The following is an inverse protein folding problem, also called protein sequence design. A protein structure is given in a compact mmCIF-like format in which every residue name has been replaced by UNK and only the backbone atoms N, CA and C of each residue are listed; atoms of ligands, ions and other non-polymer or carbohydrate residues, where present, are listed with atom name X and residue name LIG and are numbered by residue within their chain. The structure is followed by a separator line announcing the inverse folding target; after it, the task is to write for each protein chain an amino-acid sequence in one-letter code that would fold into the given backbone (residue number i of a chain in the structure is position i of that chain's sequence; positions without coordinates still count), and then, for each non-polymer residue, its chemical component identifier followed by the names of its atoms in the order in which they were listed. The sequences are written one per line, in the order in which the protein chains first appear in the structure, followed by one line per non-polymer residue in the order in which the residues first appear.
data_IF_051661120711
#
_entry.id   IF_051661120711
#
_cell.length_a   1.000
_cell.length_b   1.000
_cell.length_c   1.000
_cell.angle_alpha   90.00
_cell.angle_beta   90.00
_cell.angle_gamma   90.00
#
_symmetry.space_group_name_H-M   'P 1'
#
loop_
_entity.id
_entity.type
_entity.pdbx_description
1 polymer ?
#
# COMPACT_ATOMS: atom_id res chain seq x y z
N UNK A 1 11.64 11.75 6.55
CA UNK A 1 11.28 12.70 7.69
C UNK A 1 11.09 13.94 7.15
N UNK A 2 10.14 14.72 7.68
CA UNK A 2 9.13 16.21 7.13
C UNK A 2 9.28 17.01 8.13
N UNK A 3 9.54 18.32 8.19
CA UNK A 3 8.86 19.55 9.38
C UNK A 3 7.37 20.19 8.94
N UNK A 4 6.46 20.43 9.96
CA UNK A 4 5.39 20.29 9.62
C UNK A 4 4.77 21.29 8.51
N UNK A 5 5.91 22.65 8.05
CA UNK A 5 5.33 22.54 6.70
C UNK A 5 5.34 22.02 5.50
N UNK A 6 6.14 21.50 5.51
CA UNK A 6 6.55 20.60 4.26
C UNK A 6 5.77 19.22 4.44
N UNK A 7 5.46 18.87 5.34
CA UNK A 7 4.34 17.62 5.72
C UNK A 7 3.02 18.29 5.58
N UNK A 8 2.65 19.17 6.14
CA UNK A 8 1.34 20.31 5.38
C UNK A 8 1.23 20.20 3.93
N UNK A 9 1.93 20.77 3.58
CA UNK A 9 2.18 21.03 1.69
C UNK A 9 2.01 19.66 1.09
N UNK A 10 2.61 18.61 1.66
CA UNK A 10 2.83 17.29 1.14
C UNK A 10 1.38 16.68 1.09
N UNK A 11 0.20 16.61 2.02
CA UNK A 11 -0.66 16.19 2.57
C UNK A 11 -2.07 16.90 2.37
N UNK A 12 -1.32 18.55 1.49
CA UNK A 12 -2.38 19.56 1.29
C UNK A 12 -3.38 19.96 2.68
N UNK A 13 -2.70 20.09 3.94
CA UNK A 13 -3.37 20.09 5.65
C UNK A 13 -2.63 21.33 5.66
N UNK A 14 -3.32 22.37 6.28
CA UNK A 14 -3.08 23.30 7.07
C UNK A 14 -1.87 23.16 8.64
N UNK A 15 -0.86 23.71 8.64
CA UNK A 15 -0.19 23.80 9.74
C UNK A 15 -1.29 24.05 11.52
N UNK A 16 -1.83 24.35 11.29
CA UNK A 16 -2.91 24.84 12.52
C UNK A 16 -3.60 23.36 12.21
N UNK A 17 -4.14 22.85 11.44
CA UNK A 17 -4.59 21.35 11.53
C UNK A 17 -3.85 20.46 12.51
N UNK A 18 -2.69 20.48 11.52
CA UNK A 18 -1.87 19.49 11.91
C UNK A 18 -1.69 19.42 13.83
N UNK A 19 -1.54 20.76 14.54
CA UNK A 19 -1.38 21.22 15.46
C UNK A 19 -2.65 20.53 16.34
N UNK A 20 -3.76 21.00 15.81
CA UNK A 20 -4.90 20.85 16.37
C UNK A 20 -5.11 19.01 16.40
N UNK A 21 -4.76 17.92 15.55
CA UNK A 21 -4.48 17.13 15.42
C UNK A 21 -3.27 16.14 16.55
N UNK A 22 -2.61 16.64 16.69
CA UNK A 22 -1.39 16.65 17.87
C UNK A 22 -2.45 16.68 19.47
N UNK A 23 -3.06 17.96 19.56
CA UNK A 23 -3.70 18.62 20.61
C UNK A 23 -5.14 17.09 20.79
N UNK A 24 -5.51 16.48 20.02
CA UNK A 24 -6.92 15.91 19.79
C UNK A 24 -6.16 14.12 19.84
N UNK A 25 -4.81 14.15 19.89
CA UNK A 25 -4.12 12.92 19.86
C UNK A 25 -4.47 12.07 19.00
N UNK A 26 -4.83 12.50 17.64
CA UNK A 26 -5.09 11.80 16.22
C UNK A 26 -3.77 11.56 15.44
N UNK A 27 -3.05 12.70 15.32
CA UNK A 27 -1.92 12.61 14.41
C UNK A 27 -0.47 12.52 15.73
N UNK A 28 0.25 12.00 16.38
CA UNK A 28 1.38 12.19 17.15
C UNK A 28 2.42 12.62 16.53
N UNK A 29 3.49 13.37 16.41
CA UNK A 29 4.65 13.71 15.49
C UNK A 29 5.58 13.39 16.75
N UNK A 30 6.85 12.73 15.89
CA UNK A 30 8.14 12.16 16.41
C UNK A 30 8.81 13.48 16.31
N UNK A 31 9.84 13.91 17.72
CA UNK A 31 10.53 15.28 17.99
C UNK A 31 11.69 14.85 17.72
N UNK A 32 12.54 15.79 17.53
CA UNK A 32 13.57 16.10 17.65
C UNK A 32 14.55 16.05 18.77
N UNK A 33 15.70 16.13 19.63
CA UNK A 33 16.65 16.52 20.50
C UNK A 33 16.24 18.33 20.73
N UNK A 34 15.99 18.92 19.55
CA UNK A 34 15.37 20.40 20.08
C UNK A 34 13.72 20.41 20.10
N UNK A 35 13.47 19.41 20.35
CA UNK A 35 11.84 19.62 20.50
C UNK A 35 11.14 20.18 19.31
N UNK A 36 11.32 19.45 17.73
CA UNK A 36 11.27 20.37 16.88
C UNK A 36 9.88 18.95 16.22
N UNK A 37 8.97 19.40 16.11
CA UNK A 37 8.46 18.19 15.74
C UNK A 37 8.53 17.67 14.06
N UNK A 38 8.20 16.36 13.74
CA UNK A 38 8.75 15.86 12.58
C UNK A 38 8.01 14.75 12.09
N UNK A 39 7.69 14.57 10.88
CA UNK A 39 6.25 13.62 10.41
C UNK A 39 7.27 12.47 9.33
N UNK A 40 6.80 11.35 9.63
CA UNK A 40 7.68 10.48 8.67
C UNK A 40 6.19 9.53 7.95
N UNK A 41 6.35 8.54 7.32
CA UNK A 41 5.76 7.74 6.26
C UNK A 41 4.95 7.35 6.95
N UNK A 42 4.77 6.88 8.05
CA UNK A 42 3.85 6.17 9.03
C UNK A 42 2.64 7.63 9.29
N UNK A 43 3.14 8.48 9.41
CA UNK A 43 1.94 9.58 9.92
C UNK A 43 1.43 9.89 8.62
N UNK A 44 2.14 10.21 7.30
CA UNK A 44 1.48 9.65 5.79
C UNK A 44 -0.16 9.88 5.36
N UNK A 45 0.01 8.32 5.74
CA UNK A 45 -1.26 7.36 6.03
C UNK A 45 -2.23 8.01 7.14
N UNK A 46 -2.03 7.82 8.15
CA UNK A 46 -2.90 9.05 9.38
C UNK A 46 -3.62 9.96 8.84
N UNK A 47 -2.52 10.86 8.29
CA UNK A 47 -2.99 12.42 8.01
C UNK A 47 -4.00 12.36 6.99
N UNK A 48 -4.06 11.37 6.00
CA UNK A 48 -4.62 11.16 4.91
C UNK A 48 -5.88 10.12 5.20
N UNK A 49 -5.95 9.50 6.15
CA UNK A 49 -7.26 8.82 6.87
C UNK A 49 -8.33 9.39 7.66
N UNK A 50 -7.57 10.55 8.39
CA UNK A 50 -7.71 12.01 9.04
C UNK A 50 -8.58 12.94 7.95
N UNK A 51 -8.15 13.07 7.16
CA UNK A 51 -8.35 14.18 5.90
C UNK A 51 -9.55 13.72 4.99
N UNK A 52 -9.70 12.24 4.48
CA UNK A 52 -10.33 11.62 3.88
C UNK A 52 -11.80 10.94 4.76
N UNK A 53 -11.65 11.15 5.96
CA UNK A 53 -12.63 9.92 6.55
C UNK A 53 -12.70 8.83 6.20
N UNK A 54 -11.65 8.09 5.70
CA UNK A 54 -11.63 6.88 4.50
C UNK A 54 -10.49 6.20 5.12
N UNK A 55 -10.78 4.88 6.20
CA UNK A 55 -9.14 3.99 6.47
C UNK A 55 -9.14 2.77 5.37
N UNK A 56 -7.75 2.21 5.22
CA UNK A 56 -7.36 1.57 4.43
C UNK A 56 -8.19 0.12 4.98
N UNK A 57 -9.34 -0.28 4.13
CA UNK A 57 -9.40 -1.11 4.76
C UNK A 57 -9.25 -2.91 4.05
N UNK A 58 -9.04 -2.48 2.53
CA UNK A 58 -9.08 -3.68 1.62
C UNK A 58 -7.49 -4.40 1.86
N UNK A 59 -7.95 -5.72 1.68
CA UNK A 59 -6.67 -6.41 2.04
C UNK A 59 -6.71 -7.25 0.43
N UNK A 60 -5.97 -7.53 -0.43
CA UNK A 60 -5.86 -7.75 -1.33
C UNK A 60 -4.83 -8.73 -1.99
N UNK A 61 -5.03 -9.88 -2.47
CA UNK A 61 -4.17 -11.14 -3.03
C UNK A 61 -3.66 -10.78 -4.76
N UNK A 62 -2.72 -10.61 -5.24
CA UNK A 62 -2.10 -10.14 -6.70
C UNK A 62 -1.44 -10.93 -7.27
N UNK A 63 -2.22 -11.89 -8.32
CA UNK A 63 -1.18 -13.40 -8.85
C UNK A 63 -1.49 -13.54 -9.78
N UNK A 64 -0.06 -13.09 -11.07
CA UNK A 64 0.28 -13.01 -12.26
C UNK A 64 1.18 -14.11 -12.67
N UNK A 65 0.81 -14.44 -14.46
CA UNK A 65 1.16 -15.46 -15.09
C UNK A 65 1.79 -14.76 -16.61
N UNK A 66 2.50 -15.09 -17.13
CA UNK A 66 3.40 -14.47 -18.25
C UNK A 66 2.12 -13.78 -19.64
N UNK A 67 1.66 -15.72 -19.57
CA UNK A 67 0.87 -16.54 -20.89
C UNK A 67 -0.19 -17.41 -20.36
N UNK A 68 -0.83 -17.43 -21.55
CA UNK A 68 -2.16 -17.80 -21.12
C UNK A 68 -1.76 -19.39 -20.80
N UNK A 69 -0.79 -20.34 -21.31
CA UNK A 69 -0.08 -21.48 -21.54
C UNK A 69 -0.09 -22.02 -19.93
N UNK A 70 -0.09 -20.89 -18.93
CA UNK A 70 0.07 -20.74 -17.45
C UNK A 70 -0.81 -20.50 -16.59
N UNK A 71 -1.95 -20.83 -17.01
CA UNK A 71 -3.44 -20.46 -16.09
C UNK A 71 -3.33 -21.48 -15.15
N UNK A 72 -2.91 -22.57 -15.24
CA UNK A 72 -3.11 -23.53 -14.26
C UNK A 72 -2.12 -23.38 -13.35
N UNK A 73 -0.87 -22.95 -13.09
CA UNK A 73 0.02 -22.40 -12.54
C UNK A 73 -0.75 -21.29 -12.00
N UNK A 74 -1.62 -20.25 -12.38
CA UNK A 74 -2.07 -19.31 -11.68
C UNK A 74 -3.14 -19.68 -10.89
N UNK A 75 -4.05 -20.53 -11.19
CA UNK A 75 -4.64 -21.03 -9.92
C UNK A 75 -4.15 -21.49 -8.68
N UNK A 76 -3.13 -22.59 -8.93
CA UNK A 76 -2.03 -22.88 -8.32
C UNK A 76 -1.79 -22.07 -7.25
N UNK A 77 -1.17 -21.12 -7.76
CA UNK A 77 -0.23 -19.69 -7.09
C UNK A 77 -1.58 -19.05 -6.43
N UNK A 78 -3.06 -19.08 -6.90
CA UNK A 78 -3.57 -18.41 -5.80
C UNK A 78 -4.30 -19.10 -4.96
N UNK A 79 -4.51 -20.37 -4.37
CA UNK A 79 -4.75 -21.57 -3.68
C UNK A 79 -3.48 -21.55 -2.61
N UNK A 80 -2.48 -21.43 -3.07
CA UNK A 80 -1.33 -21.02 -2.14
C UNK A 80 -1.16 -19.80 -1.29
N UNK A 81 -1.26 -19.06 -1.97
CA UNK A 81 -1.64 -17.96 -1.39
C UNK A 81 -2.71 -17.41 -0.01
N UNK A 82 -3.85 -17.74 -0.72
CA UNK A 82 -5.06 -17.97 -0.01
C UNK A 82 -4.78 -18.66 1.09
N UNK A 83 -3.92 -19.85 1.40
CA UNK A 83 -3.91 -20.59 2.01
C UNK A 83 -2.98 -20.10 3.41
N UNK A 84 -1.68 -19.48 2.45
CA UNK A 84 -0.79 -18.81 3.84
C UNK A 84 -1.35 -17.71 4.11
N UNK A 85 -2.67 -16.89 3.50
CA UNK A 85 -2.89 -15.84 4.18
C UNK A 85 -4.12 -16.12 5.11
N UNK A 86 -5.11 -17.23 4.89
CA UNK A 86 -5.41 -17.71 6.25
C UNK A 86 -4.68 -18.60 7.12
N UNK A 87 -3.71 -19.47 7.39
CA UNK A 87 -2.93 -19.27 7.82
C UNK A 87 -2.19 -18.52 8.98
N UNK A 88 -2.23 -17.38 7.91
CA UNK A 88 -2.01 -16.23 9.22
C UNK A 88 -3.03 -15.14 9.59
N UNK A 89 -4.00 -15.89 9.02
CA UNK A 89 -5.21 -15.25 10.52
C UNK A 89 -5.72 -13.93 9.60
N UNK A 90 -5.26 -13.39 8.12
CA UNK A 90 -5.76 -12.27 7.52
C UNK A 90 -6.69 -12.60 6.90
N UNK A 91 -7.77 -11.83 7.03
CA UNK A 91 -9.04 -11.88 6.00
C UNK A 91 -8.84 -11.12 4.67
N UNK A 92 -8.81 -11.74 3.86
CA UNK A 92 -8.56 -11.46 2.54
C UNK A 92 -9.78 -10.53 1.53
N UNK A 93 -9.80 -9.49 1.59
CA UNK A 93 -11.29 -8.92 0.88
C UNK A 93 -11.45 -9.25 -1.02
N UNK A 94 -9.95 -9.29 -1.30
CA UNK A 94 -10.45 -9.56 -2.57
C UNK A 94 -9.18 -10.58 -3.10
N UNK A 95 -9.37 -11.57 -4.43
CA UNK A 95 -8.15 -12.29 -4.75
C UNK A 95 -8.52 -11.57 -6.08
N UNK A 96 -7.23 -10.65 -6.84
CA UNK A 96 -7.12 -10.83 -8.23
C UNK A 96 -6.02 -11.40 -9.05
N UNK A 97 -6.56 -11.82 -10.12
CA UNK A 97 -5.70 -12.93 -11.27
C UNK A 97 -5.78 -12.48 -12.16
N UNK A 98 -4.33 -12.46 -12.64
CA UNK A 98 -4.09 -11.19 -14.19
C UNK A 98 -3.07 -11.87 -15.45
N UNK A 99 -2.99 -11.90 -16.28
CA UNK A 99 -2.12 -12.61 -17.48
C UNK A 99 -1.71 -11.32 -18.28
N UNK A 100 -0.19 -11.71 -18.01
CA UNK A 100 0.14 -10.60 -18.89
C UNK A 100 1.79 -10.10 -18.46
N UNK A 101 2.65 -9.60 -19.51
CA UNK A 101 4.10 -9.33 -19.04
C UNK A 101 3.93 -8.17 -17.83
N UNK A 102 5.24 -8.76 -17.03
CA UNK A 102 5.27 -7.67 -15.89
C UNK A 102 6.16 -6.28 -16.42
N UNK A 103 6.20 -6.10 -17.32
CA UNK A 103 6.87 -4.89 -17.80
C UNK A 103 5.42 -4.05 -18.21
N UNK A 104 4.22 -4.58 -18.66
CA UNK A 104 3.22 -4.06 -18.81
C UNK A 104 2.12 -3.12 -17.73
N UNK A 105 2.69 -2.02 -17.65
CA UNK A 105 1.67 -0.98 -16.19
C UNK A 105 0.72 -0.75 -16.72
N UNK A 106 -0.23 -1.00 -18.15
CA UNK A 106 -1.77 -0.79 -18.56
C UNK A 106 -2.23 -1.56 -18.21
N UNK A 107 -2.13 -2.85 -17.53
CA UNK A 107 -2.82 -4.09 -17.22
C UNK A 107 -3.96 -3.73 -16.00
N UNK A 108 -5.58 -3.96 -16.71
CA UNK A 108 -6.26 -3.63 -16.27
C UNK A 108 -6.64 -3.64 -14.16
N UNK A 109 -6.34 -4.36 -13.84
CA UNK A 109 -6.14 -4.79 -12.04
C UNK A 109 -4.89 -4.87 -11.26
N UNK A 110 -3.65 -4.96 -12.04
CA UNK A 110 -2.64 -4.25 -11.77
C UNK A 110 -3.16 -2.30 -11.64
N UNK A 111 -4.03 -1.66 -12.63
CA UNK A 111 -4.19 -0.34 -12.69
C UNK A 111 -4.71 0.02 -11.07
N UNK A 112 -6.02 -0.87 -11.37
CA UNK A 112 -7.14 -1.04 -10.32
C UNK A 112 -6.28 -0.82 -8.59
N UNK A 113 -5.54 -1.90 -8.43
CA UNK A 113 -4.58 -1.96 -7.58
C UNK A 113 -3.83 -0.22 -6.91
N UNK A 114 -3.66 0.11 -7.94
CA UNK A 114 -2.36 1.31 -7.77
C UNK A 114 -3.81 2.91 -7.64
N UNK A 115 -4.97 2.75 -8.93
CA UNK A 115 -5.96 3.21 -7.93
C UNK A 115 -6.26 3.32 -6.88
N UNK A 116 -6.57 1.94 -6.00
CA UNK A 116 -6.93 1.87 -4.89
C UNK A 116 -5.81 2.54 -3.44
N UNK A 117 -4.17 2.30 -4.11
CA UNK A 117 -3.12 2.83 -3.35
C UNK A 117 -3.58 4.20 -3.41
N UNK A 118 -3.56 4.89 -4.22
CA UNK A 118 -3.60 6.53 -4.39
C UNK A 118 -4.35 6.83 -3.58
N UNK A 119 -5.98 5.96 -3.79
CA UNK A 119 -7.17 6.74 -2.75
C UNK A 119 -7.31 6.01 -1.34
N UNK A 120 -6.20 5.60 -1.16
CA UNK A 120 -5.62 5.01 0.55
C UNK A 120 -7.13 4.15 0.80
N UNK A 121 -7.13 3.12 0.05
CA UNK A 121 -8.33 2.41 0.20
C UNK A 121 -7.94 0.87 0.33
N UNK A 122 -6.41 0.81 0.04
CA UNK A 122 -5.78 -0.22 -0.15
C UNK A 122 -5.01 -0.43 1.51
N UNK A 123 -5.23 -1.43 2.50
CA UNK A 123 -4.21 -1.69 3.62
C UNK A 123 -3.19 -2.29 3.33
N UNK A 124 -3.54 -3.64 2.97
CA UNK A 124 -2.05 -4.43 2.22
C UNK A 124 -2.65 -5.15 0.81
N UNK A 125 -1.36 -5.38 0.27
CA UNK A 125 -1.49 -6.28 -1.04
C UNK A 125 -0.11 -7.40 -0.92
N UNK A 126 -0.65 -8.22 -1.13
CA UNK A 126 -0.38 -9.46 -1.39
C UNK A 126 0.26 -10.21 -2.49
N UNK A 127 1.53 -10.74 -2.49
CA UNK A 127 1.84 -10.86 -3.77
C UNK A 127 2.90 -12.38 -3.70
N UNK A 128 3.51 -13.31 -4.60
CA UNK A 128 3.96 -14.34 -4.07
C UNK A 128 5.38 -13.86 -4.16
N UNK A 129 5.58 -13.22 -5.43
CA UNK A 129 7.23 -12.97 -5.60
C UNK A 129 7.57 -10.81 -6.37
N UNK A 130 8.18 -10.49 -6.04
CA UNK A 130 8.51 -8.98 -6.99
C UNK A 130 7.95 -8.78 -8.09
N UNK A 131 8.79 -9.99 -8.96
CA UNK A 131 8.74 -10.15 -10.31
C UNK A 131 6.87 -10.30 -10.79
N UNK A 132 6.21 -10.72 -9.76
CA UNK A 132 4.74 -11.72 -10.21
C UNK A 132 3.73 -9.64 -10.12
N UNK A 133 4.61 -9.20 -9.22
CA UNK A 133 3.94 -7.47 -9.13
C UNK A 133 4.24 -6.77 -10.28
N UNK A 134 5.41 -6.83 -10.84
CA UNK A 134 6.27 -5.82 -12.08
C UNK A 134 7.52 -6.43 -12.25
N UNK A 135 8.25 -6.43 -13.45
CA UNK A 135 9.44 -7.08 -13.02
C UNK A 135 10.44 -5.64 -13.09
N UNK A 136 10.08 -4.54 -12.73
CA UNK A 136 10.61 -3.39 -12.68
C UNK A 136 10.07 -2.57 -11.75
N UNK A 137 10.57 -1.32 -11.29
CA UNK A 137 9.70 -0.33 -10.58
C UNK A 137 9.29 -0.79 -9.46
N UNK A 138 9.34 -2.17 -8.79
CA UNK A 138 9.06 -2.53 -7.91
C UNK A 138 8.84 -1.54 -6.59
N UNK A 139 9.70 -0.84 -6.27
CA UNK A 139 10.41 -0.03 -5.40
C UNK A 139 8.96 1.62 -5.45
N UNK A 140 9.18 1.98 -6.77
CA UNK A 140 8.23 2.71 -6.88
C UNK A 140 7.04 2.79 -6.43
N UNK A 141 6.24 1.30 -6.93
CA UNK A 141 4.98 1.28 -7.03
C UNK A 141 4.63 0.39 -5.04
N UNK A 142 6.20 0.35 -4.30
CA UNK A 142 6.13 -0.20 -2.78
C UNK A 142 6.00 1.55 -2.16
N UNK A 143 6.62 2.35 -3.10
CA UNK A 143 6.25 3.87 -2.41
C UNK A 143 4.67 4.66 -2.86
N UNK A 144 4.39 4.20 -3.53
CA UNK A 144 2.87 4.42 -4.00
C UNK A 144 2.27 4.03 -3.09
N UNK A 145 2.11 2.99 -2.91
CA UNK A 145 1.28 2.17 -1.83
C UNK A 145 1.48 2.48 -0.30
N UNK A 146 2.60 2.94 -0.70
CA UNK A 146 3.08 3.44 1.24
C UNK A 146 2.31 4.62 1.88
N UNK A 147 2.86 5.53 0.53
CA UNK A 147 2.12 6.71 0.68
C UNK A 147 0.38 6.75 0.65
N UNK A 148 -0.05 5.89 0.44
CA UNK A 148 -1.48 5.50 0.47
C UNK A 148 -1.99 4.54 1.63
N UNK A 149 -0.84 4.62 2.83
CA UNK A 149 -1.21 3.54 3.73
C UNK A 149 -1.21 2.64 3.62
N UNK A 150 -1.08 2.02 2.46
CA UNK A 150 -1.24 0.41 2.84
C UNK A 150 0.35 0.25 2.79
N UNK A 151 0.38 -1.56 2.72
CA UNK A 151 1.89 -1.87 2.51
C UNK A 151 1.72 -3.00 1.95
N UNK A 152 2.96 -3.73 1.07
CA UNK A 152 2.99 -4.72 -0.12
C UNK A 152 3.69 -5.70 0.98
N UNK A 153 3.49 -6.56 0.63
CA UNK A 153 4.10 -8.22 1.46
C UNK A 153 4.03 -8.95 0.52
N UNK A 154 5.67 -9.77 0.17
CA UNK A 154 6.08 -10.65 -0.50
C UNK A 154 5.97 -11.81 0.46
N UNK A 155 5.57 -12.52 -0.19
CA UNK A 155 5.51 -14.35 0.31
C UNK A 155 6.52 -14.49 -0.08
N UNK A 156 7.22 -14.87 -0.81
CA UNK A 156 8.58 -15.69 -0.89
C UNK A 156 9.25 -14.29 -1.13
N UNK A 157 10.56 -14.42 -0.38
CA UNK A 157 11.85 -13.61 -0.71
C UNK A 157 13.02 -13.94 -1.56
N UNK A 158 13.15 -15.32 -2.07
CA UNK A 158 13.88 -15.32 -3.65
C UNK A 158 14.31 -14.71 -3.94
#
# INVERSE_FOLDING_TARGET
MWKVSEFGDLVGISPSTLRRWEEEGKLIPERTLGNQRIYNESHLAIAKSLKSGKYPTRVVIYCRVSSNNQKEDLLSQVKAMESFCLAQGVSVTQTMQEIGGGLNFKRPKFLQIIQWAIAGELKSLYVAHKDRLCRFGFDLVEQIVLWGGGNIIVVDKK
#
